data_IF_229525346361
#
_entry.id   IF_229525346361
#
_cell.length_a   1.000
_cell.length_b   1.000
_cell.length_c   1.000
_cell.angle_alpha   90.00
_cell.angle_beta   90.00
_cell.angle_gamma   90.00
#
_symmetry.space_group_name_H-M   'P 1'
#
loop_
_entity.id
_entity.type
_entity.pdbx_description
1 polymer ?
#
# COMPACT_ATOMS: atom_id res chain seq x y z
N UNK A 1 -42.53 -7.92 20.61
CA UNK A 1 -41.74 -8.79 19.43
C UNK A 1 -40.56 -8.12 18.86
N UNK A 2 -40.43 -6.93 19.38
CA UNK A 2 -39.20 -6.04 19.23
C UNK A 2 -37.53 -6.76 19.53
N UNK A 3 -37.86 -7.28 20.78
CA UNK A 3 -36.72 -7.89 21.41
C UNK A 3 -36.86 -9.09 20.41
N UNK A 4 -37.14 -9.88 19.89
CA UNK A 4 -37.02 -10.98 19.69
C UNK A 4 -36.46 -10.69 18.13
N UNK A 5 -37.25 -10.17 17.35
CA UNK A 5 -36.76 -9.32 16.06
C UNK A 5 -35.22 -8.97 16.09
N UNK A 6 -34.71 -8.21 17.32
CA UNK A 6 -33.81 -7.56 17.60
C UNK A 6 -32.34 -8.72 17.72
N UNK A 7 -32.96 -9.80 18.67
CA UNK A 7 -32.18 -11.31 18.84
C UNK A 7 -31.67 -11.63 17.67
N UNK A 8 -32.76 -11.94 16.73
CA UNK A 8 -32.25 -12.80 15.86
C UNK A 8 -31.90 -12.19 14.53
N UNK A 9 -32.07 -10.34 14.60
CA UNK A 9 -30.86 -9.81 13.64
C UNK A 9 -29.75 -9.81 14.14
N UNK A 10 -29.47 -9.34 15.67
CA UNK A 10 -28.02 -9.32 15.71
C UNK A 10 -27.14 -10.96 16.25
N UNK A 11 -28.03 -12.42 15.89
CA UNK A 11 -27.78 -13.79 15.81
C UNK A 11 -27.50 -14.20 14.35
N UNK A 12 -28.09 -13.57 13.59
CA UNK A 12 -27.45 -13.66 11.73
C UNK A 12 -26.14 -13.05 11.59
N UNK A 13 -26.00 -11.56 12.39
CA UNK A 13 -24.86 -10.71 11.81
C UNK A 13 -24.05 -11.53 12.42
N UNK A 14 -23.99 -12.04 13.72
CA UNK A 14 -22.67 -12.73 14.68
C UNK A 14 -22.63 -13.85 13.69
N UNK A 15 -23.31 -14.57 13.24
CA UNK A 15 -23.08 -15.83 12.05
C UNK A 15 -22.29 -15.78 11.05
N UNK A 16 -22.98 -14.53 10.27
CA UNK A 16 -22.10 -14.12 8.93
C UNK A 16 -20.90 -13.79 9.59
N UNK A 17 -20.80 -13.37 10.64
CA UNK A 17 -19.29 -12.89 11.30
C UNK A 17 -18.11 -13.90 11.27
N UNK A 18 -19.26 -15.19 11.62
CA UNK A 18 -17.92 -16.05 11.95
C UNK A 18 -17.76 -17.17 10.34
N UNK A 19 -18.97 -16.99 9.87
CA UNK A 19 -18.68 -17.38 8.28
C UNK A 19 -17.68 -16.96 7.82
N UNK A 20 -17.71 -15.54 7.48
CA UNK A 20 -16.87 -14.78 6.90
C UNK A 20 -15.17 -14.90 7.50
N UNK A 21 -14.90 -15.01 8.83
CA UNK A 21 -13.80 -15.38 9.72
C UNK A 21 -13.76 -16.79 8.79
N UNK A 22 -14.46 -17.93 8.70
CA UNK A 22 -13.99 -18.97 8.47
C UNK A 22 -13.84 -19.43 6.90
N UNK A 23 -14.13 -17.65 5.98
CA UNK A 23 -13.79 -17.88 4.57
C UNK A 23 -14.91 -18.90 3.89
N UNK A 24 -15.84 -19.20 4.74
CA UNK A 24 -17.00 -19.78 4.11
C UNK A 24 -18.21 -18.66 3.06
N UNK A 25 -18.21 -17.57 3.18
CA UNK A 25 -18.52 -16.67 2.32
C UNK A 25 -18.26 -16.82 0.62
N UNK A 26 -17.02 -17.21 0.88
CA UNK A 26 -16.45 -17.02 -0.66
C UNK A 26 -16.61 -18.10 -1.96
N UNK A 27 -17.16 -19.56 -0.97
CA UNK A 27 -18.25 -20.18 -1.58
C UNK A 27 -19.37 -20.76 -1.84
N UNK A 28 -19.93 -19.07 -1.85
CA UNK A 28 -21.22 -18.57 -1.85
C UNK A 28 -21.45 -18.54 -3.46
N UNK A 29 -22.01 -19.02 -4.13
CA UNK A 29 -22.05 -18.46 -5.85
C UNK A 29 -24.01 -18.15 -5.68
N UNK A 30 -24.01 -17.62 -6.95
CA UNK A 30 -25.48 -17.24 -7.36
C UNK A 30 -26.33 -15.62 -6.63
N UNK A 31 -27.50 -15.55 -6.47
CA UNK A 31 -28.28 -14.08 -5.87
C UNK A 31 -27.95 -14.13 -4.70
N UNK A 32 -27.78 -15.37 -4.00
CA UNK A 32 -27.38 -15.17 -2.23
C UNK A 32 -26.26 -14.38 -2.06
N UNK A 33 -24.95 -15.22 -2.75
CA UNK A 33 -24.16 -15.02 -2.49
C UNK A 33 -23.87 -13.10 -3.15
N UNK A 34 -24.11 -12.79 -3.62
CA UNK A 34 -24.31 -11.68 -4.06
C UNK A 34 -25.04 -10.66 -2.65
N UNK A 35 -26.34 -11.24 -2.61
CA UNK A 35 -26.85 -10.14 -1.26
C UNK A 35 -25.65 -10.75 -0.06
N UNK A 36 -25.42 -11.70 -0.21
CA UNK A 36 -24.44 -11.71 0.99
C UNK A 36 -22.84 -10.53 0.77
N UNK A 37 -22.33 -10.55 -0.19
CA UNK A 37 -21.50 -9.89 -0.72
C UNK A 37 -21.40 -8.29 -0.26
N UNK A 38 -23.14 -8.39 -0.94
CA UNK A 38 -23.18 -6.39 -0.18
C UNK A 38 -23.41 -6.07 0.86
N UNK A 39 -23.78 -6.68 2.01
CA UNK A 39 -24.46 -6.76 3.05
C UNK A 39 -22.76 -7.18 3.58
N UNK A 40 -21.58 -8.26 3.33
CA UNK A 40 -20.39 -7.73 4.08
C UNK A 40 -19.74 -6.60 3.69
N UNK A 41 -19.65 -5.96 2.52
CA UNK A 41 -19.27 -4.79 2.14
C UNK A 41 -19.85 -3.66 2.60
N UNK A 42 -21.03 -3.38 3.01
CA UNK A 42 -21.72 -2.32 4.35
C UNK A 42 -21.21 -2.27 5.58
N UNK A 43 -21.78 -3.92 6.16
CA UNK A 43 -21.33 -3.95 7.69
C UNK A 43 -19.75 -4.24 7.98
N UNK A 44 -18.74 -5.04 6.90
CA UNK A 44 -17.01 -5.26 7.70
C UNK A 44 -17.43 -6.68 8.03
N UNK A 45 -18.98 -7.80 7.88
CA UNK A 45 -18.45 -8.59 8.51
C UNK A 45 -18.29 -9.70 7.90
N UNK A 46 -17.85 -9.22 6.46
CA UNK A 46 -16.95 -10.49 5.37
C UNK A 46 -15.34 -10.44 5.77
N UNK A 47 -15.38 -9.42 6.31
CA UNK A 47 -13.90 -9.43 6.13
C UNK A 47 -13.01 -10.20 7.03
N UNK A 48 -12.63 -10.93 6.41
CA UNK A 48 -11.33 -12.18 6.99
C UNK A 48 -10.41 -11.39 7.80
N UNK A 49 -11.07 -11.42 9.03
CA UNK A 49 -9.71 -10.93 10.61
C UNK A 49 -8.71 -12.26 9.93
N UNK A 50 -7.82 -11.76 9.36
CA UNK A 50 -6.09 -12.37 9.13
C UNK A 50 -5.77 -11.44 10.03
N UNK A 51 -6.11 -11.34 11.18
CA UNK A 51 -5.26 -10.32 12.14
C UNK A 51 -4.88 -11.69 13.27
N UNK A 52 -5.28 -12.85 12.84
CA UNK A 52 -4.62 -13.82 13.74
C UNK A 52 -4.40 -14.86 12.92
N UNK A 53 -4.17 -14.84 11.77
CA UNK A 53 -3.55 -16.09 10.75
C UNK A 53 -2.60 -16.39 10.92
N UNK A 54 -1.61 -17.53 10.61
CA UNK A 54 -0.28 -17.81 10.83
C UNK A 54 0.41 -17.26 9.62
N UNK A 55 0.23 -16.15 8.91
CA UNK A 55 0.69 -15.61 8.46
C UNK A 55 0.39 -14.00 7.99
N UNK A 56 1.51 -13.19 8.82
CA UNK A 56 1.09 -11.58 9.02
C UNK A 56 2.00 -11.64 7.48
N UNK A 57 1.03 -11.06 6.57
CA UNK A 57 1.37 -10.22 5.77
C UNK A 57 2.57 -9.36 5.73
N UNK A 58 3.19 -9.30 4.41
CA UNK A 58 4.67 -8.79 4.02
C UNK A 58 4.60 -7.55 4.68
N UNK A 59 5.49 -7.26 5.38
CA UNK A 59 5.28 -5.55 5.53
C UNK A 59 6.30 -5.19 4.56
N UNK A 60 5.65 -3.83 3.89
CA UNK A 60 6.28 -3.11 3.18
C UNK A 60 6.72 -1.76 3.84
N UNK A 61 7.56 -1.26 2.82
CA UNK A 61 7.99 0.64 3.14
C UNK A 61 8.41 1.17 1.70
N UNK A 62 7.91 2.56 0.91
CA UNK A 62 8.59 2.97 0.13
C UNK A 62 9.58 3.71 0.85
N UNK A 63 11.11 3.71 0.29
CA UNK A 63 12.00 4.89 0.57
C UNK A 63 12.60 5.03 -0.50
N UNK A 64 12.96 6.40 -0.59
CA UNK A 64 13.26 7.09 -2.04
C UNK A 64 15.01 7.60 -1.14
N UNK A 65 15.72 7.66 -2.53
CA UNK A 65 16.80 8.22 -2.85
C UNK A 65 16.83 9.28 -3.87
N UNK A 66 17.07 10.71 -3.10
CA UNK A 66 16.79 12.18 -3.67
C UNK A 66 18.03 12.47 -4.04
N UNK A 67 18.25 12.94 -4.97
CA UNK A 67 19.21 14.21 -5.79
C UNK A 67 18.89 15.23 -6.32
N UNK A 68 19.54 16.23 -5.81
CA UNK A 68 19.62 17.41 -6.24
C UNK A 68 20.32 17.76 -7.32
N UNK A 69 19.91 18.85 -7.56
CA UNK A 69 20.53 19.40 -9.00
C UNK A 69 22.22 20.15 -8.50
N UNK A 70 22.52 20.30 -7.32
CA UNK A 70 23.62 20.49 -6.99
C UNK A 70 24.42 19.37 -6.71
N UNK A 71 23.94 18.32 -6.63
CA UNK A 71 24.36 16.90 -6.72
C UNK A 71 24.40 16.13 -5.48
N UNK A 72 23.83 16.85 -4.08
CA UNK A 72 23.84 16.48 -2.72
C UNK A 72 22.58 15.08 -2.66
N UNK A 73 22.66 14.23 -2.48
CA UNK A 73 21.90 12.84 -1.81
C UNK A 73 21.55 12.87 -0.68
N UNK A 74 20.42 12.60 -0.21
CA UNK A 74 19.83 11.84 0.83
C UNK A 74 18.43 10.89 0.85
N UNK A 75 18.52 10.52 1.98
CA UNK A 75 17.41 9.26 1.80
C UNK A 75 16.29 9.77 2.93
N UNK A 76 14.93 9.14 2.30
CA UNK A 76 13.74 8.99 3.33
C UNK A 76 12.88 8.02 2.61
N UNK A 77 11.66 8.03 3.90
CA UNK A 77 10.71 6.91 3.72
C UNK A 77 9.40 7.78 3.63
N UNK A 78 8.31 7.09 3.25
CA UNK A 78 6.90 7.79 2.70
C UNK A 78 6.44 8.34 4.23
N UNK A 79 6.90 7.68 5.54
CA UNK A 79 6.54 8.15 6.41
C UNK A 79 7.55 9.18 7.32
N UNK A 80 8.55 9.82 6.68
CA UNK A 80 9.17 9.98 7.60
C UNK A 80 8.89 11.77 7.91
N UNK A 81 9.06 11.92 8.87
CA UNK A 81 8.77 13.82 9.35
C UNK A 81 7.24 13.17 10.06
N UNK A 82 6.11 12.43 9.83
CA UNK A 82 4.64 11.60 9.79
C UNK A 82 4.67 11.67 11.45
N UNK A 83 3.42 11.59 11.83
CA UNK A 83 2.96 10.90 13.31
C UNK A 83 2.80 9.43 13.01
N UNK A 84 2.68 9.04 14.31
CA UNK A 84 2.63 7.25 13.71
C UNK A 84 1.71 6.98 13.37
N UNK A 85 0.27 7.73 13.75
CA UNK A 85 -0.82 7.36 12.98
C UNK A 85 -0.67 7.43 11.43
N UNK A 86 -0.36 8.44 11.20
CA UNK A 86 -0.15 9.06 9.14
C UNK A 86 0.65 8.13 9.04
N UNK A 87 1.89 7.54 9.59
CA UNK A 87 3.02 6.57 9.07
C UNK A 87 2.27 5.25 8.90
N UNK A 88 1.70 4.68 9.59
CA UNK A 88 1.03 3.64 9.63
C UNK A 88 0.53 3.24 8.58
N UNK A 89 -0.59 4.67 8.37
CA UNK A 89 -1.30 4.42 7.37
C UNK A 89 -0.69 4.51 5.62
N UNK A 90 0.03 5.40 5.96
CA UNK A 90 1.08 5.29 4.87
C UNK A 90 1.74 4.32 4.37
N UNK A 91 2.19 3.65 5.28
CA UNK A 91 3.22 2.44 5.61
C UNK A 91 2.55 0.94 4.56
N UNK A 92 0.79 1.80 4.71
CA UNK A 92 0.00 0.12 3.58
C UNK A 92 -0.33 0.84 2.99
N UNK A 93 0.21 2.08 1.98
CA UNK A 93 -0.08 2.50 0.82
C UNK A 93 0.66 1.93 -0.17
N UNK A 94 2.18 1.61 0.42
CA UNK A 94 2.93 0.70 -0.03
C UNK A 94 2.82 -0.26 -0.61
N UNK A 95 1.94 -1.31 0.26
CA UNK A 95 1.11 -2.40 0.18
C UNK A 95 0.07 -2.31 -1.25
N UNK A 96 -0.17 -1.27 -2.28
CA UNK A 96 -1.22 -1.12 -2.91
C UNK A 96 0.10 -1.79 -4.20
N UNK A 97 1.19 -2.01 -3.89
CA UNK A 97 1.91 -2.53 -5.23
C UNK A 97 1.95 -3.78 -5.39
N UNK A 98 1.11 -4.90 -4.72
CA UNK A 98 0.65 -6.20 -4.60
C UNK A 98 -0.57 -5.83 -5.52
N UNK A 99 -1.76 -4.92 -4.78
CA UNK A 99 -3.19 -4.71 -5.48
C UNK A 99 -2.80 -4.72 -6.97
N UNK A 100 -1.75 -3.96 -8.10
CA UNK A 100 -1.84 -3.53 -8.93
C UNK A 100 -0.84 -4.69 -9.70
N UNK A 101 -0.19 -5.37 -8.90
CA UNK A 101 0.23 -7.05 -9.07
C UNK A 101 1.09 -6.44 -10.67
N UNK A 102 0.52 -7.67 -11.40
CA UNK A 102 1.10 -7.82 -12.45
C UNK A 102 1.32 -6.98 -13.64
N UNK A 103 0.23 -5.60 -13.66
CA UNK A 103 -0.36 -4.49 -14.26
C UNK A 103 1.02 -3.59 -14.34
N UNK A 104 1.86 -3.94 -15.06
CA UNK A 104 3.58 -2.97 -15.33
C UNK A 104 2.87 -1.76 -16.07
N UNK A 105 1.76 -1.38 -16.48
CA UNK A 105 1.57 -0.07 -16.33
C UNK A 105 0.81 1.20 -15.27
N UNK A 106 -0.03 -0.05 -14.42
CA UNK A 106 -0.29 0.55 -13.12
C UNK A 106 0.88 0.84 -11.73
N UNK A 107 1.83 0.28 -11.95
CA UNK A 107 2.61 -0.18 -11.24
C UNK A 107 3.62 0.90 -11.32
N UNK A 108 4.04 1.25 -12.59
CA UNK A 108 4.64 2.34 -12.88
C UNK A 108 4.14 3.76 -12.92
N UNK A 109 2.82 3.83 -12.88
CA UNK A 109 1.55 4.99 -12.66
C UNK A 109 2.20 5.23 -10.89
N UNK A 110 1.92 4.18 -10.41
CA UNK A 110 1.74 4.23 -8.76
C UNK A 110 3.07 4.67 -8.38
N UNK A 111 4.72 4.09 -8.70
CA UNK A 111 5.89 4.58 -8.65
C UNK A 111 5.97 5.86 -8.98
N UNK A 112 5.53 6.62 -10.00
CA UNK A 112 5.58 7.99 -10.49
C UNK A 112 4.43 8.75 -9.71
N UNK A 113 3.73 8.06 -9.03
CA UNK A 113 3.12 8.96 -8.32
C UNK A 113 3.82 9.21 -6.86
N UNK A 114 4.12 8.40 -6.45
CA UNK A 114 4.84 8.34 -5.21
C UNK A 114 6.16 9.58 -5.41
N UNK A 115 7.08 9.15 -7.03
CA UNK A 115 8.05 10.21 -7.01
C UNK A 115 7.70 11.92 -7.20
N UNK A 116 6.53 11.60 -7.58
CA UNK A 116 5.96 13.37 -7.85
C UNK A 116 6.01 14.07 -6.54
N UNK A 117 4.80 13.24 -5.80
CA UNK A 117 5.19 13.85 -4.59
C UNK A 117 6.05 14.02 -3.83
N UNK A 118 7.57 13.64 -3.75
CA UNK A 118 8.91 13.58 -3.43
C UNK A 118 9.35 15.20 -4.25
N UNK A 119 8.67 14.76 -5.30
CA UNK A 119 9.46 16.06 -6.04
C UNK A 119 9.26 17.54 -5.86
N UNK A 120 7.42 17.57 -5.54
CA UNK A 120 6.59 17.89 -4.94
C UNK A 120 7.28 18.72 -3.67
N UNK A 121 7.67 17.78 -2.36
CA UNK A 121 8.29 18.09 -1.28
C UNK A 121 9.12 18.85 -1.25
N UNK A 122 10.30 18.57 -2.54
CA UNK A 122 11.82 19.17 -2.67
C UNK A 122 12.21 19.50 -3.88
N UNK A 123 11.31 21.00 -4.45
CA UNK A 123 11.37 21.46 -5.28
C UNK A 123 12.88 21.61 -6.15
N UNK A 124 14.25 21.58 -5.61
CA UNK A 124 15.53 21.27 -5.57
C UNK A 124 15.55 20.01 -6.17
N UNK A 125 14.94 19.05 -5.82
CA UNK A 125 15.64 17.63 -6.88
C UNK A 125 15.41 17.60 -7.79
N UNK A 126 16.13 17.05 -9.02
CA UNK A 126 16.40 17.07 -10.10
C UNK A 126 16.30 15.78 -10.33
N UNK A 127 16.03 14.53 -9.12
CA UNK A 127 16.31 12.74 -9.51
C UNK A 127 15.77 12.35 -8.78
N UNK A 128 14.68 11.10 -8.31
CA UNK A 128 14.29 10.69 -7.38
C UNK A 128 13.97 9.08 -7.96
N UNK A 129 14.86 8.22 -7.22
CA UNK A 129 14.78 6.81 -6.89
C UNK A 129 13.86 6.25 -5.62
N UNK A 130 12.91 5.79 -6.62
CA UNK A 130 12.02 5.13 -5.63
C UNK A 130 11.98 3.04 -5.76
N UNK A 131 12.25 3.05 -4.31
CA UNK A 131 12.55 1.77 -3.57
C UNK A 131 11.41 1.27 -3.21
N UNK A 132 10.36 0.46 -3.53
CA UNK A 132 9.28 -0.76 -2.13
C UNK A 132 10.12 -1.87 -2.14
N UNK A 133 10.43 -1.90 -0.91
CA UNK A 133 11.24 -2.91 0.11
C UNK A 133 10.51 -3.82 0.94
N UNK A 134 10.18 -5.08 1.33
CA UNK A 134 9.72 -6.14 1.82
C UNK A 134 10.97 -6.42 3.27
N UNK A 135 9.77 -6.33 4.07
CA UNK A 135 10.22 -7.24 5.31
C UNK A 135 10.54 -8.66 4.90
N UNK A 136 11.91 -8.89 5.07
CA UNK A 136 11.79 -10.88 4.64
C UNK A 136 12.31 -11.47 5.87
N UNK A 137 11.47 -12.14 6.99
CA UNK A 137 12.00 -13.01 7.82
C UNK A 137 12.34 -14.11 7.08
N UNK A 138 13.51 -14.22 7.57
CA UNK A 138 14.33 -15.74 7.73
C UNK A 138 13.29 -17.24 8.45
N UNK A 139 12.76 -18.69 7.52
CA UNK A 139 12.89 -19.58 8.52
C UNK A 139 13.53 -19.63 9.46
N UNK A 140 13.06 -20.88 10.13
CA UNK A 140 13.35 -21.20 11.75
C UNK A 140 14.53 -21.61 11.19
N UNK A 141 14.65 -22.78 9.83
CA UNK A 141 16.08 -23.15 9.74
C UNK A 141 17.07 -22.62 9.13
N UNK A 142 16.78 -20.96 8.38
CA UNK A 142 17.51 -20.08 8.01
C UNK A 142 18.26 -19.17 9.15
N UNK A 143 16.54 -19.02 10.10
CA UNK A 143 17.68 -18.22 11.17
C UNK A 143 18.81 -19.25 12.40
N UNK A 144 18.42 -20.45 12.65
CA UNK A 144 19.30 -21.32 13.19
C UNK A 144 20.86 -21.26 12.30
N UNK A 145 21.03 -20.91 11.11
CA UNK A 145 22.28 -20.42 10.70
C UNK A 145 22.73 -19.30 10.54
N UNK A 146 22.08 -18.50 10.84
CA UNK A 146 22.63 -17.46 11.10
C UNK A 146 21.66 -15.93 10.77
N UNK A 147 21.24 -16.44 9.36
CA UNK A 147 20.35 -15.39 8.40
C UNK A 147 19.33 -14.61 9.87
N UNK A 148 19.63 -13.33 9.04
CA UNK A 148 18.55 -12.29 10.06
C UNK A 148 17.53 -11.56 9.21
N UNK A 149 16.24 -10.96 9.78
CA UNK A 149 15.51 -10.33 8.71
C UNK A 149 16.02 -9.52 8.32
N UNK A 150 15.42 -9.12 6.58
CA UNK A 150 16.27 -7.98 6.40
C UNK A 150 15.08 -7.41 5.60
N UNK A 151 15.62 -5.93 4.88
CA UNK A 151 14.55 -5.69 3.80
C UNK A 151 15.35 -5.75 2.54
N UNK A 152 14.25 -6.38 1.91
CA UNK A 152 14.87 -6.69 0.37
C UNK A 152 13.79 -5.61 -0.72
N UNK A 153 14.61 -5.48 -1.99
CA UNK A 153 13.85 -4.36 -2.84
C UNK A 153 13.40 -5.60 -3.70
N UNK A 154 11.54 -4.61 -3.57
CA UNK A 154 10.52 -5.47 -3.74
C UNK A 154 10.95 -5.04 -5.90
N UNK A 155 10.53 -3.67 -5.83
CA UNK A 155 10.35 -2.91 -7.19
C UNK A 155 11.42 -2.03 -6.89
N UNK A 156 12.14 -1.22 -7.68
CA UNK A 156 13.03 -0.33 -7.97
C UNK A 156 12.50 0.53 -9.55
N UNK A 157 12.54 2.26 -9.65
CA UNK A 157 12.32 2.79 -10.75
C UNK A 157 13.22 4.08 -10.30
N UNK A 158 13.48 4.66 -11.13
CA UNK A 158 14.04 6.01 -11.06
C UNK A 158 13.32 6.96 -12.05
N UNK A 159 13.25 8.06 -11.59
CA UNK A 159 12.46 9.34 -12.02
C UNK A 159 13.16 10.38 -12.15
N UNK A 160 13.07 11.22 -13.19
CA UNK A 160 13.80 12.65 -13.69
C UNK A 160 12.65 13.54 -13.78
N UNK A 161 13.26 14.75 -13.18
CA UNK A 161 12.48 16.11 -13.44
C UNK A 161 12.81 16.44 -14.98
N UNK A 162 11.67 16.20 -15.63
CA UNK A 162 12.02 16.84 -16.84
C UNK A 162 11.60 18.82 -16.80
N UNK A 163 12.33 19.58 -17.39
CA UNK A 163 12.22 20.89 -17.46
C UNK A 163 10.84 21.35 -17.89
N UNK A 164 9.90 21.85 -17.30
CA UNK A 164 8.47 22.20 -17.77
C UNK A 164 8.95 22.66 -18.89
N UNK A 165 8.14 23.09 -19.97
CA UNK A 165 8.02 23.61 -21.44
C UNK A 165 7.53 24.94 -20.94
N UNK A 166 6.97 25.50 -20.03
CA UNK A 166 6.53 26.99 -19.33
C UNK A 166 8.03 27.47 -19.08
N UNK A 167 8.96 27.07 -19.19
CA UNK A 167 10.48 27.86 -19.18
C UNK A 167 10.89 28.60 -20.61
N UNK A 168 10.61 27.76 -21.56
CA UNK A 168 10.56 28.44 -22.74
C UNK A 168 9.84 29.23 -23.43
N UNK A 169 8.30 29.73 -22.55
CA UNK A 169 7.63 30.80 -23.12
C UNK A 169 8.16 32.29 -22.63
N UNK A 170 8.91 32.29 -22.09
CA UNK A 170 9.00 33.66 -21.06
C UNK A 170 10.52 33.85 -21.72
N UNK A 171 11.16 33.16 -22.43
CA UNK A 171 12.51 34.02 -23.20
C UNK A 171 12.65 33.94 -24.40
N UNK A 172 11.40 34.13 -24.74
CA UNK A 172 11.51 34.99 -26.57
C UNK A 172 10.65 35.92 -26.64
N UNK A 173 11.00 37.87 -25.93
CA UNK A 173 11.31 38.68 -26.26
C UNK A 173 11.85 39.90 -25.67
N UNK A 174 12.78 39.33 -26.54
CA UNK A 174 13.97 40.95 -26.83
C UNK A 174 13.26 41.35 -27.94
N UNK A 175 13.61 42.98 -27.83
CA UNK A 175 13.06 43.79 -28.98
C UNK A 175 14.07 44.17 -30.01
#
# INVERSE_FOLDING_TARGET
>A
MKRLLLVGAFSCHLALVVAGAAHLTARLHGPAGRGLRFYDALSGAGDSYSFFAPAVGPQLRARFAIRTRQGERFEETLETGKSREVGFRLGNLAGTVYVVGQRTDLRRAFLGALAASRFGAHPEANLVEVHIEEWVMPTMAEYRVGLRPRWSSLHDATFVRTPSSQARAQGGTDP
#
